data_IF_061962158751
#
_entry.id   IF_061962158751
#
_cell.length_a   1.000
_cell.length_b   1.000
_cell.length_c   1.000
_cell.angle_alpha   90.00
_cell.angle_beta   90.00
_cell.angle_gamma   90.00
#
_symmetry.space_group_name_H-M   'P 1'
#
loop_
_entity.id
_entity.type
_entity.pdbx_description
1 polymer ?
#
# COMPACT_ATOMS: atom_id res chain seq x y z
N UNK A 1 -4.42 -9.11 15.10
CA UNK A 1 -5.82 -8.97 14.96
C UNK A 1 -6.73 -9.61 16.61
N UNK A 2 -7.81 -8.77 17.19
CA UNK A 2 -8.33 -8.92 18.63
C UNK A 2 -8.73 -10.67 18.21
N UNK A 3 -9.11 -11.75 18.63
CA UNK A 3 -9.80 -12.49 18.44
C UNK A 3 -9.65 -13.20 16.69
N UNK A 4 -8.82 -13.05 16.09
CA UNK A 4 -9.06 -13.58 14.93
C UNK A 4 -7.70 -13.61 14.51
N UNK A 5 -7.28 -15.45 14.31
CA UNK A 5 -5.67 -16.08 14.12
C UNK A 5 -5.38 -15.92 13.02
N UNK A 6 -6.59 -16.15 11.67
CA UNK A 6 -6.08 -16.04 10.74
C UNK A 6 -5.61 -14.71 10.29
N UNK A 7 -6.54 -13.67 10.02
CA UNK A 7 -5.64 -12.58 10.10
C UNK A 7 -4.30 -12.28 10.32
N UNK A 8 -3.90 -12.44 11.84
CA UNK A 8 -3.05 -12.51 12.50
C UNK A 8 -1.75 -13.31 11.59
N UNK A 9 -1.76 -14.13 11.15
CA UNK A 9 -1.24 -15.01 10.89
C UNK A 9 -1.14 -14.95 9.29
N UNK A 10 -2.05 -14.33 8.38
CA UNK A 10 -1.97 -13.47 6.82
C UNK A 10 -0.72 -12.31 7.07
N UNK A 11 -1.26 -11.68 7.85
CA UNK A 11 -0.03 -10.25 7.89
C UNK A 11 1.49 -10.69 8.12
N UNK A 12 1.15 -12.03 8.54
CA UNK A 12 3.42 -12.29 8.79
C UNK A 12 3.82 -13.51 7.58
N UNK A 13 4.65 -13.29 7.01
CA UNK A 13 5.03 -14.46 6.51
C UNK A 13 5.78 -15.36 6.69
N UNK A 14 6.33 -16.76 6.53
CA UNK A 14 6.91 -17.23 6.69
C UNK A 14 8.59 -16.94 7.22
N UNK A 15 8.85 -15.77 6.50
CA UNK A 15 10.27 -14.93 6.49
C UNK A 15 9.81 -14.48 8.12
N UNK A 16 8.83 -14.49 8.69
CA UNK A 16 8.73 -13.19 9.80
C UNK A 16 8.53 -11.70 9.28
N UNK A 17 8.23 -11.24 8.13
CA UNK A 17 7.68 -9.85 7.70
C UNK A 17 6.75 -9.64 7.97
N UNK A 18 6.23 -8.73 8.34
CA UNK A 18 4.93 -7.98 8.14
C UNK A 18 4.51 -7.70 7.17
N UNK A 19 3.38 -7.63 6.77
CA UNK A 19 2.94 -7.47 5.69
C UNK A 19 2.12 -5.53 5.63
N UNK A 20 2.87 -4.90 5.54
CA UNK A 20 1.92 -3.58 5.71
C UNK A 20 0.99 -3.26 4.89
N UNK A 21 0.95 -3.76 3.40
CA UNK A 21 0.06 -3.38 2.58
C UNK A 21 0.50 -1.59 1.96
N UNK A 22 1.30 -1.26 2.51
CA UNK A 22 1.77 0.10 2.01
C UNK A 22 2.92 -0.15 0.71
N UNK A 23 2.74 0.86 -0.23
CA UNK A 23 3.37 1.02 -1.56
C UNK A 23 4.85 1.77 -1.27
N UNK A 24 5.82 1.69 -1.30
CA UNK A 24 7.02 2.13 -0.65
C UNK A 24 8.10 2.31 -2.37
N UNK A 25 8.73 3.78 -2.20
CA UNK A 25 9.42 4.04 -2.98
C UNK A 25 11.34 3.89 -2.25
N UNK A 26 11.87 3.02 -2.52
CA UNK A 26 13.51 3.62 -1.44
C UNK A 26 14.40 4.21 -2.25
N UNK A 27 15.20 5.08 -1.74
CA UNK A 27 16.27 5.89 -2.17
C UNK A 27 17.46 5.16 -2.04
N UNK A 28 18.38 5.39 -2.57
CA UNK A 28 19.98 4.84 -2.70
C UNK A 28 20.30 4.81 -0.90
N UNK A 29 20.13 5.74 -0.49
CA UNK A 29 20.67 6.12 0.86
C UNK A 29 19.70 4.96 1.56
N UNK A 30 18.80 4.18 1.91
CA UNK A 30 17.83 3.20 2.17
C UNK A 30 16.46 4.03 3.03
N UNK A 31 16.25 5.15 2.95
CA UNK A 31 15.33 5.67 3.28
C UNK A 31 13.98 5.36 2.38
N UNK A 32 12.84 5.34 2.78
CA UNK A 32 11.52 4.90 1.86
C UNK A 32 10.55 6.14 2.39
N UNK A 33 10.13 5.87 1.32
CA UNK A 33 8.32 7.30 0.99
C UNK A 33 7.26 6.18 0.96
N UNK A 34 6.39 6.48 1.38
CA UNK A 34 4.77 5.66 0.92
C UNK A 34 4.13 6.64 0.11
N UNK A 35 3.88 5.99 -1.35
CA UNK A 35 3.25 6.40 -2.24
C UNK A 35 1.72 5.34 -2.29
N UNK A 36 1.43 4.46 -1.54
CA UNK A 36 0.51 4.42 -2.26
C UNK A 36 -0.03 2.89 -1.57
N UNK A 37 -1.34 2.56 -1.35
CA UNK A 37 -1.74 1.44 -0.69
C UNK A 37 -2.17 0.41 -1.60
N UNK A 38 -1.76 -0.53 -1.43
CA UNK A 38 -1.80 -2.12 -2.59
C UNK A 38 -3.64 -2.57 -2.37
N UNK A 39 -4.07 -2.58 -0.97
CA UNK A 39 -5.32 -2.69 -1.14
C UNK A 39 -6.28 -1.89 -1.86
N UNK A 40 -5.81 -0.09 -2.05
CA UNK A 40 -6.81 0.74 -2.69
C UNK A 40 -6.04 1.15 -4.58
N UNK A 41 -5.38 -0.28 -4.70
CA UNK A 41 -5.31 0.21 -6.03
C UNK A 41 -6.71 -0.76 -7.27
N UNK A 42 -6.71 0.14 -7.81
CA UNK A 42 -8.04 -0.27 -8.54
C UNK A 42 -7.92 -0.85 -10.24
N UNK A 43 -8.08 -1.99 -10.69
CA UNK A 43 -7.42 -1.87 -11.90
C UNK A 43 -9.34 -1.88 -13.13
N UNK A 44 -8.37 -1.81 -13.86
CA UNK A 44 -9.54 -0.92 -14.82
C UNK A 44 -9.24 -0.70 -16.08
N UNK A 45 -9.60 -1.57 -17.11
CA UNK A 45 -9.13 -1.61 -18.57
C UNK A 45 -7.59 -2.18 -18.90
N UNK A 46 -7.03 -2.50 -17.98
CA UNK A 46 -6.01 -3.17 -18.11
C UNK A 46 -4.98 -2.43 -17.15
N UNK A 47 -5.28 -1.27 -16.53
CA UNK A 47 -4.16 -0.08 -16.08
C UNK A 47 -4.70 -0.26 -14.67
N UNK A 48 -3.73 0.12 -13.54
CA UNK A 48 -3.68 0.68 -12.50
C UNK A 48 -3.79 1.91 -12.03
N UNK A 49 -4.87 2.05 -11.14
CA UNK A 49 -4.81 3.92 -11.06
C UNK A 49 -5.44 3.31 -9.40
N UNK A 50 -4.21 4.40 -8.85
CA UNK A 50 -3.71 4.52 -7.58
C UNK A 50 -5.14 5.63 -7.29
N UNK A 51 -6.25 5.60 -6.07
CA UNK A 51 -6.32 6.93 -5.68
C UNK A 51 -6.20 7.64 -5.03
N UNK A 52 -5.02 7.89 -4.46
CA UNK A 52 -3.79 8.48 -3.88
C UNK A 52 -3.80 9.82 -4.53
N UNK A 53 -3.31 9.29 -6.20
CA UNK A 53 -2.47 10.36 -7.14
C UNK A 53 -3.82 10.86 -7.62
N UNK A 54 -5.36 10.57 -7.60
CA UNK A 54 -6.49 11.48 -8.56
C UNK A 54 -6.27 12.26 -7.00
N UNK A 55 -6.22 11.72 -5.89
CA UNK A 55 -6.88 12.53 -4.88
C UNK A 55 -5.91 13.54 -4.61
N UNK A 56 -4.54 13.78 -4.55
CA UNK A 56 -3.20 14.62 -4.95
C UNK A 56 -3.61 15.45 -5.43
N UNK A 57 -4.11 15.15 -6.63
CA UNK A 57 -4.37 15.96 -7.78
C UNK A 57 -5.65 16.68 -7.94
N UNK A 58 -6.64 15.77 -7.39
CA UNK A 58 -8.06 16.80 -6.82
C UNK A 58 -7.53 18.15 -5.41
N UNK A 59 -6.64 17.46 -4.39
CA UNK A 59 -6.50 18.67 -3.77
C UNK A 59 -6.43 19.91 -4.01
N UNK A 60 -5.93 19.66 -5.06
CA UNK A 60 -5.08 21.21 -6.08
C UNK A 60 -6.43 22.04 -6.87
N UNK A 61 -7.55 21.59 -6.81
CA UNK A 61 -8.60 22.13 -7.15
C UNK A 61 -9.20 23.44 -6.95
N UNK A 62 -9.72 24.44 -7.19
CA UNK A 62 -9.69 25.79 -6.47
C UNK A 62 -10.59 25.88 -5.91
#
# INVERSE_FOLDING_TARGET
YWQDRQKTEEAIDQARWFHSGDLCIMSETGHSRVVGRLKDMIIRGGENIYPREIEDFLHTHP
#
